data_IF_015688779986
#
_entry.id   IF_015688779986
#
_cell.length_a   1.000
_cell.length_b   1.000
_cell.length_c   1.000
_cell.angle_alpha   90.00
_cell.angle_beta   90.00
_cell.angle_gamma   90.00
#
_symmetry.space_group_name_H-M   'P 1'
#
loop_
_entity.id
_entity.type
_entity.pdbx_description
1 polymer ?
#
# COMPACT_ATOMS: atom_id res chain seq x y z
N UNK A 1 -1.34 2.61 -6.21
CA UNK A 1 -0.10 3.52 -6.04
C UNK A 1 0.87 2.87 -6.82
N UNK A 2 1.79 3.14 -7.66
CA UNK A 2 2.69 2.30 -8.41
C UNK A 2 4.15 3.18 -8.22
N UNK A 3 5.01 2.51 -8.07
CA UNK A 3 6.49 3.51 -8.46
C UNK A 3 6.95 2.98 -6.87
N UNK A 4 8.38 2.74 -6.48
CA UNK A 4 9.37 2.85 -4.90
C UNK A 4 9.05 4.22 -4.53
N UNK A 5 9.67 4.70 -3.67
CA UNK A 5 9.38 5.65 -2.95
C UNK A 5 10.40 6.93 -3.82
N UNK A 6 11.26 6.84 -4.56
CA UNK A 6 12.23 6.77 -4.85
C UNK A 6 12.13 7.48 -6.44
N UNK A 7 10.88 6.61 -6.84
CA UNK A 7 10.92 6.36 -8.20
C UNK A 7 9.85 7.19 -8.68
N UNK A 8 9.19 7.45 -10.05
CA UNK A 8 7.85 7.93 -10.65
C UNK A 8 7.20 7.44 -10.35
N UNK A 9 6.37 8.27 -9.37
CA UNK A 9 5.16 7.76 -8.36
C UNK A 9 3.55 8.35 -9.39
N UNK A 10 2.86 7.17 -9.33
CA UNK A 10 1.83 7.16 -10.28
C UNK A 10 0.51 6.54 -8.97
N UNK A 11 -0.64 7.16 -8.83
CA UNK A 11 -2.04 7.33 -7.83
C UNK A 11 -2.90 6.89 -9.13
N UNK A 12 -3.47 5.70 -9.25
CA UNK A 12 -4.63 5.78 -9.49
C UNK A 12 -5.82 5.50 -8.83
N UNK A 13 -6.74 5.75 -8.91
CA UNK A 13 -8.38 5.84 -8.67
C UNK A 13 -8.97 5.02 -9.44
N UNK A 14 -9.92 3.58 -9.39
CA UNK A 14 -10.98 3.37 -10.04
C UNK A 14 -11.95 2.93 -9.36
N UNK A 15 -13.45 3.37 -10.21
CA UNK A 15 -14.69 2.67 -9.48
C UNK A 15 -14.91 1.83 -9.89
N UNK A 16 -15.48 1.11 -9.08
CA UNK A 16 -16.07 -0.17 -9.38
C UNK A 16 -17.51 -0.45 -8.20
N UNK A 17 -18.44 -0.72 -8.98
CA UNK A 17 -19.85 -0.98 -8.30
C UNK A 17 -20.19 -1.89 -7.64
N UNK A 18 -18.87 -2.65 -6.98
CA UNK A 18 -19.00 -3.80 -6.18
C UNK A 18 -17.80 -3.82 -5.76
N UNK A 19 -17.51 -4.98 -4.77
CA UNK A 19 -15.71 -5.61 -4.22
C UNK A 19 -15.24 -6.93 -4.82
N UNK A 20 -15.90 -7.43 -6.01
CA UNK A 20 -15.85 -8.42 -5.75
C UNK A 20 -13.81 -9.02 -6.64
N UNK A 21 -13.51 -9.88 -6.43
CA UNK A 21 -12.31 -10.22 -6.85
C UNK A 21 -12.13 -9.81 -8.64
N UNK A 22 -13.07 -9.78 -9.37
CA UNK A 22 -12.84 -9.75 -10.65
C UNK A 22 -12.61 -8.36 -10.96
N UNK A 23 -12.89 -7.59 -10.19
CA UNK A 23 -12.84 -5.65 -10.53
C UNK A 23 -10.78 -5.44 -10.43
N UNK A 24 -9.96 -6.11 -9.35
CA UNK A 24 -8.60 -5.98 -9.29
C UNK A 24 -8.21 -7.51 -9.89
N UNK A 25 -8.29 -8.20 -10.38
CA UNK A 25 -7.83 -9.06 -11.63
C UNK A 25 -8.22 -8.50 -13.19
N UNK A 26 -9.53 -7.56 -13.22
CA UNK A 26 -9.10 -7.04 -14.57
C UNK A 26 -8.21 -6.24 -14.65
N UNK A 27 -8.39 -4.64 -13.71
CA UNK A 27 -7.87 -3.61 -13.29
C UNK A 27 -6.33 -4.14 -13.53
N UNK A 28 -5.83 -5.30 -12.95
CA UNK A 28 -4.39 -5.30 -13.38
C UNK A 28 -4.15 -6.44 -14.10
N UNK A 29 -4.81 -6.75 -15.20
CA UNK A 29 -4.67 -7.96 -16.21
C UNK A 29 -3.38 -7.51 -16.82
N UNK A 30 -2.42 -8.56 -17.41
CA UNK A 30 -1.21 -8.25 -17.78
C UNK A 30 0.04 -7.48 -17.15
N UNK A 31 -0.57 -6.92 -15.78
CA UNK A 31 0.73 -6.60 -14.38
C UNK A 31 1.57 -7.72 -14.10
N UNK A 32 2.66 -7.68 -14.20
CA UNK A 32 3.74 -8.41 -13.20
C UNK A 32 4.63 -7.89 -12.56
N UNK A 33 5.05 -8.42 -11.59
CA UNK A 33 5.71 -7.70 -10.50
C UNK A 33 5.00 -8.06 -8.87
N UNK A 34 5.37 -6.83 -8.15
CA UNK A 34 4.94 -6.97 -6.79
C UNK A 34 3.46 -6.14 -6.52
N UNK A 35 3.23 -6.74 -5.72
CA UNK A 35 1.51 -6.40 -5.52
C UNK A 35 1.33 -6.03 -3.97
N UNK A 36 1.42 -5.13 -3.48
CA UNK A 36 1.37 -4.80 -2.04
C UNK A 36 -0.29 -4.78 -1.69
N UNK A 37 -0.64 -5.27 -0.70
CA UNK A 37 -2.32 -5.76 -0.30
C UNK A 37 -1.92 -5.52 0.95
N UNK A 38 -3.57 -5.04 1.82
CA UNK A 38 -3.81 -5.16 2.99
C UNK A 38 -4.31 -6.93 3.10
N UNK A 39 -4.38 -7.84 2.99
CA UNK A 39 -4.89 -9.34 3.30
C UNK A 39 -6.33 -9.60 2.48
N UNK A 40 -7.04 -8.56 1.98
CA UNK A 40 -8.12 -8.76 1.32
C UNK A 40 -8.33 -9.89 0.27
N UNK A 41 -8.36 -10.98 0.13
CA UNK A 41 -8.89 -12.26 -0.51
C UNK A 41 -9.39 -12.14 -1.79
N UNK A 42 -9.65 -10.87 -2.50
CA UNK A 42 -10.17 -10.41 -3.50
C UNK A 42 -8.63 -9.92 -4.50
N UNK A 43 -7.85 -10.33 -4.00
CA UNK A 43 -6.44 -9.78 -4.36
C UNK A 43 -5.89 -11.82 -4.87
N UNK A 44 -6.33 -12.34 -4.40
CA UNK A 44 -6.11 -13.86 -4.42
C UNK A 44 -5.87 -14.32 -6.28
N UNK A 45 -6.87 -13.67 -6.77
CA UNK A 45 -7.43 -14.02 -8.13
C UNK A 45 -6.30 -13.32 -9.14
N UNK A 46 -5.54 -12.36 -8.90
CA UNK A 46 -4.50 -11.71 -9.49
C UNK A 46 -3.47 -12.31 -9.88
N UNK A 47 -3.21 -12.55 -11.27
CA UNK A 47 -2.19 -13.92 -11.65
C UNK A 47 -1.17 -12.72 -12.38
N UNK A 48 0.37 -13.71 -11.94
CA UNK A 48 1.66 -12.93 -12.99
C UNK A 48 1.96 -12.42 -11.08
N UNK A 49 1.43 -11.84 -10.07
CA UNK A 49 2.22 -11.36 -9.63
C UNK A 49 2.71 -11.68 -8.01
N UNK A 50 3.90 -11.24 -7.62
CA UNK A 50 4.33 -11.45 -6.24
C UNK A 50 3.26 -10.71 -5.20
N UNK A 51 2.91 -11.44 -4.87
CA UNK A 51 2.03 -10.90 -3.00
C UNK A 51 2.83 -9.78 -1.85
N UNK A 52 2.56 -8.79 -1.76
CA UNK A 52 3.19 -8.49 -0.69
C UNK A 52 2.12 -7.95 0.59
N UNK A 53 2.72 -8.42 1.78
CA UNK A 53 1.24 -8.50 2.92
C UNK A 53 1.82 -6.50 3.54
N UNK A 54 0.98 -6.64 4.69
CA UNK A 54 1.42 -5.28 5.38
C UNK A 54 1.27 -5.51 6.92
N UNK A 55 2.69 -5.32 7.03
CA UNK A 55 2.63 -5.69 8.59
C UNK A 55 2.15 -4.36 9.57
N UNK A 56 1.74 -3.40 8.97
CA UNK A 56 0.84 -2.74 10.01
C UNK A 56 -0.35 -2.87 10.02
N UNK A 57 -0.96 -3.87 9.64
CA UNK A 57 -2.15 -4.56 9.61
C UNK A 57 -2.17 -6.22 10.16
N UNK A 58 -1.35 -6.43 10.29
CA UNK A 58 -1.16 -7.66 11.44
C UNK A 58 -0.59 -6.83 12.73
N UNK A 59 0.22 -5.70 13.11
CA UNK A 59 0.48 -5.23 14.06
C UNK A 59 -0.64 -4.48 14.54
N UNK A 60 -1.64 -3.99 14.15
CA UNK A 60 -3.11 -3.50 14.25
C UNK A 60 -3.67 -4.70 15.10
N UNK A 61 -3.61 -5.83 14.39
CA UNK A 61 -4.40 -6.74 15.57
C UNK A 61 -4.11 -7.40 16.53
N UNK A 62 -2.84 -7.15 16.70
CA UNK A 62 -1.82 -7.75 17.77
C UNK A 62 -2.45 -6.45 18.85
N UNK A 63 -3.08 -5.11 18.56
CA UNK A 63 -2.69 -4.15 19.44
C UNK A 63 -4.39 -4.01 19.83
N UNK A 64 -4.84 -4.79 19.22
CA UNK A 64 -6.45 -4.47 18.93
C UNK A 64 -6.71 -6.06 20.23
N UNK A 65 -5.63 -7.15 20.27
CA UNK A 65 -5.36 -7.94 21.31
C UNK A 65 -4.81 -7.44 22.64
N UNK A 66 -4.24 -6.56 22.78
CA UNK A 66 -3.73 -6.20 23.71
C UNK A 66 -4.47 -4.87 24.24
N UNK A 67 -5.32 -3.98 23.99
CA UNK A 67 -6.52 -3.57 24.31
C UNK A 67 -7.65 -4.27 25.08
N UNK A 68 -7.98 -5.68 24.51
CA UNK A 68 -8.92 -6.52 24.82
C UNK A 68 -8.02 -7.25 26.02
N UNK A 69 -6.97 -7.20 26.69
CA UNK A 69 -6.41 -7.67 28.27
C UNK A 69 -7.32 -6.38 29.33
N UNK A 70 -6.77 -6.81 30.48
CA UNK A 70 -7.41 -6.71 31.66
C UNK A 70 -6.61 -5.25 31.77
N UNK A 71 -7.13 -4.25 32.57
CA UNK A 71 -6.17 -3.17 32.84
C UNK A 71 -5.07 -3.15 33.18
N UNK A 72 -4.13 -2.48 32.61
CA UNK A 72 -2.52 -2.55 33.08
C UNK A 72 -2.01 -3.83 32.94
N UNK A 73 -2.51 -5.10 32.50
CA UNK A 73 -1.82 -6.17 31.84
C UNK A 73 -0.56 -5.97 31.14
N UNK A 74 0.63 -5.58 31.48
CA UNK A 74 1.85 -5.57 30.50
C UNK A 74 2.47 -6.94 29.70
N UNK A 75 2.24 -8.16 29.97
CA UNK A 75 2.70 -9.51 29.57
C UNK A 75 1.50 -9.92 29.17
N UNK A 76 2.42 -11.09 28.03
CA UNK A 76 1.31 -12.37 27.09
C UNK A 76 1.29 -12.21 26.24
N UNK A 77 0.98 -12.84 25.18
CA UNK A 77 1.26 -13.65 24.04
C UNK A 77 0.84 -12.59 23.16
N UNK A 78 -0.68 -11.46 23.52
CA UNK A 78 -0.92 -10.24 22.48
C UNK A 78 0.46 -9.23 22.53
N UNK A 79 1.01 -9.21 24.05
CA UNK A 79 2.09 -7.89 23.95
C UNK A 79 3.18 -8.38 23.27
N UNK A 80 3.60 -9.82 23.31
CA UNK A 80 4.85 -10.28 22.66
C UNK A 80 4.21 -10.39 21.43
N UNK A 81 3.43 -10.56 20.66
CA UNK A 81 3.50 -10.20 19.25
C UNK A 81 3.53 -8.75 18.72
N UNK A 82 2.96 -8.05 19.19
CA UNK A 82 2.95 -6.46 19.50
C UNK A 82 4.39 -5.84 19.53
N UNK A 83 5.24 -6.66 20.34
CA UNK A 83 6.65 -6.30 20.50
C UNK A 83 7.94 -6.89 19.18
N UNK A 84 7.20 -7.66 18.59
CA UNK A 84 7.91 -8.48 17.53
C UNK A 84 7.50 -7.51 16.27
N UNK A 85 6.18 -7.09 16.05
CA UNK A 85 5.76 -6.15 14.84
C UNK A 85 6.93 -4.70 15.09
N UNK A 86 6.77 -4.68 16.31
CA UNK A 86 7.32 -3.10 16.85
C UNK A 86 8.86 -3.22 16.29
N UNK A 87 9.78 -4.07 16.89
CA UNK A 87 11.04 -4.38 16.42
C UNK A 87 11.48 -4.52 15.48
N UNK A 88 10.17 -4.72 14.33
CA UNK A 88 10.82 -4.43 12.76
C UNK A 88 10.50 -3.32 12.10
N UNK A 89 9.34 -2.83 12.78
CA UNK A 89 9.14 -1.07 12.65
C UNK A 89 10.21 -0.39 12.76
N UNK A 90 10.91 -0.46 14.10
CA UNK A 90 12.33 -0.32 14.24
C UNK A 90 13.31 -0.50 13.59
N UNK A 91 13.64 -1.31 13.02
CA UNK A 91 14.31 -1.57 12.05
C UNK A 91 14.57 -0.92 10.94
N UNK A 92 13.58 -1.42 10.36
CA UNK A 92 12.90 -0.39 9.14
C UNK A 92 13.41 1.13 8.85
N UNK A 93 12.93 1.56 10.14
CA UNK A 93 13.20 3.23 10.23
C UNK A 93 14.57 2.90 10.42
N UNK A 94 15.44 2.35 11.13
CA UNK A 94 16.74 2.52 11.07
C UNK A 94 17.50 2.13 9.41
N UNK A 95 16.87 1.58 8.74
CA UNK A 95 17.25 1.59 7.12
C UNK A 95 16.91 2.58 6.16
N UNK A 96 15.95 3.12 6.87
CA UNK A 96 14.96 4.60 5.89
C UNK A 96 16.21 5.05 5.48
N UNK A 97 16.53 5.55 3.84
CA UNK A 97 17.54 6.53 2.64
C UNK A 97 18.63 5.03 2.69
N UNK A 98 18.81 4.19 3.30
CA UNK A 98 19.91 3.01 2.60
C UNK A 98 19.56 2.49 1.30
N UNK A 99 20.65 2.72 0.61
CA UNK A 99 20.23 2.42 -1.07
C UNK A 99 19.90 0.96 -0.87
N UNK A 100 19.06 0.56 -1.78
CA UNK A 100 18.28 -0.48 -1.79
C UNK A 100 18.73 -1.94 -1.51
N UNK A 101 20.20 -1.76 -2.62
CA UNK A 101 20.60 -2.97 -2.06
C UNK A 101 21.62 -3.55 -0.64
N UNK A 102 22.27 -2.25 -0.06
CA UNK A 102 22.10 -1.93 1.56
C UNK A 102 21.28 -2.71 2.22
N UNK A 103 20.00 -1.70 2.08
CA UNK A 103 18.36 -1.95 2.42
C UNK A 103 18.26 -3.82 2.20
N UNK A 104 18.57 -4.24 1.49
CA UNK A 104 18.32 -5.67 1.37
C UNK A 104 19.16 -6.54 2.44
N UNK A 105 20.16 -6.36 2.21
CA UNK A 105 21.16 -7.11 2.56
C UNK A 105 21.24 -6.76 4.39
N UNK A 106 21.33 -5.76 4.79
CA UNK A 106 20.43 -5.47 6.43
C UNK A 106 19.46 -6.39 6.94
N UNK A 107 18.65 -6.46 6.17
CA UNK A 107 16.94 -6.99 6.22
C UNK A 107 17.90 -8.25 6.51
N UNK A 108 18.61 -8.94 5.61
CA UNK A 108 18.78 -10.37 5.71
C UNK A 108 19.34 -10.60 7.11
N UNK A 109 20.13 -9.76 7.16
CA UNK A 109 21.13 -9.94 8.57
C UNK A 109 20.02 -9.68 9.78
N UNK A 110 19.35 -8.81 9.79
CA UNK A 110 18.62 -8.08 11.25
C UNK A 110 16.92 -8.72 11.24
N UNK A 111 16.51 -8.22 10.26
CA UNK A 111 15.29 -8.78 10.19
C UNK A 111 14.52 -10.52 10.18
N UNK A 112 15.42 -11.71 8.89
CA UNK A 112 15.31 -12.44 8.43
C UNK A 112 15.48 -13.68 10.39
N UNK A 113 16.73 -13.55 11.14
CA UNK A 113 16.43 -13.95 12.52
C UNK A 113 14.96 -13.35 13.12
N UNK A 114 14.33 -12.28 12.98
CA UNK A 114 14.10 -11.93 13.85
C UNK A 114 12.51 -12.58 13.41
N UNK A 115 12.29 -12.75 12.22
CA UNK A 115 10.77 -13.22 11.74
C UNK A 115 11.08 -14.84 11.81
N UNK A 116 11.95 -15.52 11.87
CA UNK A 116 12.22 -16.57 12.11
C UNK A 116 12.12 -17.10 13.58
N UNK A 117 11.81 -16.12 14.68
CA UNK A 117 12.09 -16.56 15.82
C UNK A 117 10.60 -16.22 16.17
N UNK A 118 9.77 -15.08 15.51
CA UNK A 118 8.93 -14.58 16.07
C UNK A 118 7.79 -15.81 14.96
N UNK A 119 7.90 -16.54 13.86
CA UNK A 119 7.05 -17.70 13.11
C UNK A 119 7.51 -18.54 14.26
N UNK A 120 8.88 -19.26 14.68
CA UNK A 120 8.75 -20.36 16.03
C UNK A 120 8.23 -19.86 16.82
N UNK A 121 8.08 -18.58 17.36
CA UNK A 121 7.36 -18.31 18.53
C UNK A 121 5.78 -18.31 18.16
N UNK A 122 5.27 -18.49 17.41
CA UNK A 122 3.99 -18.47 16.88
C UNK A 122 3.30 -19.67 16.84
N UNK A 123 4.11 -20.74 16.42
CA UNK A 123 3.79 -22.01 16.12
C UNK A 123 3.84 -22.93 17.35
N UNK A 124 4.60 -22.48 18.27
CA UNK A 124 4.55 -23.26 19.50
C UNK A 124 3.17 -22.57 20.21
N UNK A 125 2.38 -21.91 19.39
CA UNK A 125 1.10 -21.61 20.59
C UNK A 125 -0.16 -21.91 20.25
N UNK A 126 -0.81 -22.58 21.10
CA UNK A 126 -2.46 -22.77 20.73
C UNK A 126 -3.45 -21.65 21.36
N UNK A 127 -3.87 -21.23 20.27
CA UNK A 127 -4.73 -19.64 20.35
C UNK A 127 -6.59 -19.85 20.31
N UNK A 128 -7.53 -19.59 21.17
CA UNK A 128 -8.79 -19.38 20.64
C UNK A 128 -8.81 -18.96 19.63
N UNK A 129 -9.17 -19.31 18.15
CA UNK A 129 -9.00 -18.61 16.96
C UNK A 129 -10.41 -17.33 16.55
N UNK A 130 -11.57 -17.37 17.22
CA UNK A 130 -12.22 -16.19 17.57
C UNK A 130 -12.06 -15.28 18.41
N UNK A 131 -11.02 -15.65 19.37
CA UNK A 131 -10.41 -14.55 20.21
C UNK A 131 -9.86 -13.18 19.23
N UNK A 132 -10.00 -12.10 20.14
CA UNK A 132 -9.00 -10.77 19.14
C UNK A 132 -7.46 -11.38 19.05
N UNK A 133 -6.95 -12.29 19.81
CA UNK A 133 -5.48 -12.88 19.48
C UNK A 133 -5.16 -13.64 18.35
N UNK A 134 -6.26 -15.11 18.57
CA UNK A 134 -6.62 -16.10 18.23
C UNK A 134 -6.88 -15.33 16.33
N UNK A 135 -7.50 -14.06 16.14
CA UNK A 135 -7.85 -13.08 14.59
C UNK A 135 -6.04 -12.70 14.02
N UNK A 136 -5.53 -12.28 15.50
CA UNK A 136 -3.91 -11.94 15.00
C UNK A 136 -3.51 -12.80 14.50
N UNK A 137 -3.56 -14.07 14.76
CA UNK A 137 -2.72 -15.84 14.61
C UNK A 137 -3.13 -16.38 13.58
N UNK A 138 -4.47 -15.92 13.18
CA UNK A 138 -4.93 -16.46 12.14
C UNK A 138 -4.32 -15.86 11.32
N UNK A 139 -4.54 -14.63 10.65
CA UNK A 139 -3.87 -13.81 9.64
C UNK A 139 -2.16 -13.72 9.74
N UNK A 140 -1.48 -13.76 10.93
CA UNK A 140 -0.13 -14.25 11.01
C UNK A 140 0.23 -15.37 9.70
N UNK A 141 -0.91 -16.83 10.25
CA UNK A 141 -0.90 -18.09 9.29
C UNK A 141 -0.87 -17.65 7.80
N UNK A 142 -2.05 -17.15 7.79
CA UNK A 142 -2.67 -16.87 6.40
C UNK A 142 -1.64 -15.78 5.63
N UNK A 143 -1.06 -14.69 6.10
CA UNK A 143 -0.22 -14.11 5.01
C UNK A 143 1.28 -13.92 5.21
N UNK A 144 1.91 -15.32 6.03
CA UNK A 144 2.98 -15.08 6.15
C UNK A 144 4.05 -15.11 5.16
N UNK A 145 3.50 -15.73 4.11
CA UNK A 145 4.58 -15.18 2.96
C UNK A 145 4.11 -13.96 2.03
N UNK A 146 3.17 -13.57 1.84
CA UNK A 146 2.92 -12.15 2.29
C UNK A 146 3.96 -11.25 2.43
N UNK A 147 3.39 -11.21 3.77
CA UNK A 147 4.31 -10.50 4.98
C UNK A 147 5.63 -10.23 4.87
N UNK A 148 6.39 -11.75 4.49
CA UNK A 148 7.90 -11.89 4.56
C UNK A 148 8.69 -12.11 3.20
N UNK A 149 7.90 -11.11 1.79
CA UNK A 149 8.39 -11.02 0.38
C UNK A 149 8.85 -9.88 0.33
N UNK A 150 8.90 -9.11 1.36
CA UNK A 150 9.46 -7.93 1.13
C UNK A 150 11.28 -7.89 1.49
N UNK A 151 11.22 -8.93 1.90
CA UNK A 151 12.79 -9.49 1.94
C UNK A 151 13.29 -9.80 0.55
N UNK A 152 12.32 -9.97 0.21
CA UNK A 152 13.01 -10.50 -1.94
C UNK A 152 13.54 -9.01 -2.72
N UNK A 153 13.39 -8.07 -2.28
CA UNK A 153 14.09 -6.47 -2.96
C UNK A 153 14.01 -5.19 -1.83
N UNK A 154 15.38 -4.79 -1.71
CA UNK A 154 15.11 -3.50 -0.84
C UNK A 154 14.12 -2.29 -1.02
N UNK A 155 13.78 -2.08 -2.30
CA UNK A 155 12.90 -0.96 -2.54
C UNK A 155 11.51 -1.53 -2.30
N UNK A 156 11.41 -2.78 -1.56
CA UNK A 156 9.79 -2.99 -0.94
C UNK A 156 9.90 -2.34 0.08
N UNK A 157 8.24 -1.60 0.15
CA UNK A 157 8.15 -1.97 1.98
C UNK A 157 7.50 -2.73 2.73
N UNK A 158 7.49 -2.70 4.10
CA UNK A 158 6.65 -3.62 4.67
C UNK A 158 5.70 -3.38 5.22
N UNK A 159 5.07 -2.05 4.82
CA UNK A 159 3.54 -1.64 4.54
C UNK A 159 2.80 -1.08 3.71
N UNK A 160 1.36 -0.93 3.69
CA UNK A 160 0.73 -0.51 2.26
C UNK A 160 0.49 1.05 2.85
N UNK A 161 1.21 1.65 3.99
CA UNK A 161 0.56 2.79 4.24
C UNK A 161 0.34 3.85 3.07
N UNK A 162 1.33 3.77 2.69
CA UNK A 162 1.71 4.51 1.15
C UNK A 162 0.77 4.81 0.24
N UNK A 163 -0.46 3.45 -0.09
CA UNK A 163 -1.39 3.47 -0.80
C UNK A 163 -2.27 4.02 0.44
N UNK A 164 -2.43 3.41 1.50
CA UNK A 164 -3.68 3.73 2.16
C UNK A 164 -3.88 5.67 2.55
N UNK A 165 -2.43 6.05 2.51
CA UNK A 165 -2.51 7.48 3.08
C UNK A 165 -2.74 8.17 1.41
N UNK A 166 -2.06 7.70 0.08
CA UNK A 166 -2.89 8.60 -1.19
C UNK A 166 -4.84 8.11 -1.04
N UNK A 167 -5.38 7.29 -0.54
CA UNK A 167 -6.84 7.34 -0.77
C UNK A 167 -7.38 8.42 0.57
N UNK A 168 -7.06 8.54 1.16
CA UNK A 168 -7.56 9.86 2.41
C UNK A 168 -7.84 10.88 2.18
N UNK A 169 -7.03 11.83 0.90
CA UNK A 169 -8.06 12.62 0.26
C UNK A 169 -8.66 12.78 -0.53
N UNK A 170 -9.27 11.26 -0.67
CA UNK A 170 -11.13 11.25 -1.80
C UNK A 170 -11.83 10.74 -0.53
N UNK A 171 -11.46 10.11 0.83
CA UNK A 171 -12.39 9.75 1.44
C UNK A 171 -12.65 11.08 2.55
N UNK A 172 -11.92 12.05 2.90
CA UNK A 172 -11.81 13.10 3.44
C UNK A 172 -13.07 14.48 2.61
N UNK A 173 -12.85 14.39 0.93
CA UNK A 173 -13.93 14.71 -0.04
C UNK A 173 -14.88 14.54 -0.01
N UNK A 174 -15.37 13.12 0.32
CA UNK A 174 -16.42 12.49 0.14
C UNK A 174 -17.49 12.89 1.63
N UNK A 175 -16.75 13.26 2.79
CA UNK A 175 -17.34 14.15 3.84
C UNK A 175 -18.27 15.11 3.66
N UNK A 176 -17.93 15.60 2.33
CA UNK A 176 -18.54 17.24 2.10
C UNK A 176 -19.34 16.57 0.90
N UNK A 177 -18.64 16.35 0.04
CA UNK A 177 -19.66 15.68 -0.89
C UNK A 177 -20.74 14.51 -0.99
N UNK A 178 -20.66 13.75 -0.13
CA UNK A 178 -21.49 12.49 0.48
C UNK A 178 -21.19 11.43 -0.35
N UNK A 179 -21.61 11.38 -1.29
CA UNK A 179 -21.60 10.31 -2.69
C UNK A 179 -21.72 10.76 -4.27
N UNK A 180 -21.67 10.26 -5.29
CA UNK A 180 -21.42 10.06 -6.57
C UNK A 180 -22.78 10.08 -7.12
N UNK A 181 -23.84 10.70 -7.07
CA UNK A 181 -25.05 10.55 -7.88
C UNK A 181 -25.05 9.42 -9.06
N UNK A 182 -24.27 9.18 -9.64
CA UNK A 182 -23.99 8.28 -10.57
C UNK A 182 -22.66 7.39 -10.79
N UNK A 183 -22.83 6.32 -11.79
CA UNK A 183 -21.69 5.86 -11.88
C UNK A 183 -20.36 6.40 -12.69
N UNK A 184 -21.05 7.53 -14.13
CA UNK A 184 -19.76 8.35 -14.63
C UNK A 184 -19.38 9.60 -14.00
N UNK A 185 -20.26 9.95 -12.63
CA UNK A 185 -19.82 11.28 -12.06
C UNK A 185 -18.99 10.61 -10.47
N UNK A 186 -18.57 9.04 -10.62
CA UNK A 186 -17.74 8.60 -9.49
C UNK A 186 -16.67 8.16 -10.46
N UNK A 187 -17.11 7.32 -11.59
CA UNK A 187 -15.00 7.39 -12.63
C UNK A 187 -14.84 8.76 -13.03
N UNK A 188 -15.45 10.09 -13.07
CA UNK A 188 -14.68 11.27 -13.65
C UNK A 188 -14.36 11.88 -12.44
N UNK A 189 -14.46 11.82 -10.98
CA UNK A 189 -13.65 11.58 -9.72
C UNK A 189 -12.37 10.72 -9.49
N UNK A 190 -12.88 9.57 -10.14
CA UNK A 190 -11.54 8.80 -9.96
C UNK A 190 -10.47 9.21 -10.76
N UNK A 191 -11.15 9.60 -12.03
CA UNK A 191 -9.99 10.75 -12.73
C UNK A 191 -9.27 11.83 -12.31
N UNK A 192 -9.96 12.36 -11.60
CA UNK A 192 -9.66 13.89 -11.36
C UNK A 192 -8.36 13.79 -10.00
N UNK A 193 -9.20 13.02 -9.33
CA UNK A 193 -8.43 12.31 -8.01
C UNK A 193 -6.97 11.58 -8.95
N UNK A 194 -6.95 10.38 -9.41
CA UNK A 194 -6.01 10.20 -10.06
C UNK A 194 -4.84 11.18 -10.50
N UNK A 195 -5.00 12.25 -10.96
CA UNK A 195 -4.19 13.40 -11.79
C UNK A 195 -3.70 14.32 -10.75
N UNK A 196 -4.45 14.75 -9.56
CA UNK A 196 -4.24 15.26 -8.48
C UNK A 196 -3.05 14.57 -7.35
N UNK A 197 -3.53 13.28 -7.17
CA UNK A 197 -2.73 13.03 -6.26
C UNK A 197 -1.32 12.19 -6.68
N UNK A 198 -1.18 12.22 -8.52
CA UNK A 198 -0.28 11.52 -8.99
C UNK A 198 0.82 12.95 -8.93
N UNK A 199 -0.02 14.45 -9.06
CA UNK A 199 0.80 15.38 -9.12
C UNK A 199 1.70 15.70 -8.01
N UNK A 200 0.66 15.65 -7.27
CA UNK A 200 1.67 15.76 -5.45
C UNK A 200 2.59 14.87 -5.27
N UNK A 201 2.57 13.47 -5.41
CA UNK A 201 3.44 12.52 -5.11
C UNK A 201 5.06 12.77 -6.26
N UNK A 202 4.70 13.08 -7.51
CA UNK A 202 5.97 14.10 -7.95
C UNK A 202 6.39 15.36 -7.76
N UNK A 203 5.99 16.07 -6.68
CA UNK A 203 6.40 17.41 -6.38
C UNK A 203 5.97 18.61 -6.95
N UNK A 204 4.48 18.61 -7.95
CA UNK A 204 4.40 19.32 -8.71
C UNK A 204 2.54 19.77 -7.91
N UNK A 205 2.34 21.90 -7.84
CA UNK A 205 1.50 21.83 -7.83
C UNK A 205 0.08 21.43 -8.31
N UNK A 206 -1.13 20.66 -8.06
CA UNK A 206 -1.95 19.73 -8.61
C UNK A 206 -2.86 20.66 -9.08
N UNK A 207 -3.20 21.93 -8.98
CA UNK A 207 -4.09 22.79 -9.62
C UNK A 207 -3.53 23.81 -11.18
N UNK A 208 -1.83 23.91 -10.71
CA UNK A 208 -0.99 24.23 -12.09
C UNK A 208 -1.40 23.27 -13.03
N UNK A 209 -0.64 21.93 -12.80
CA UNK A 209 -0.80 20.45 -13.46
C UNK A 209 -2.16 20.39 -14.25
N UNK A 210 -2.74 20.44 -13.31
CA UNK A 210 -3.95 20.26 -13.38
C UNK A 210 -4.78 21.31 -15.13
N UNK A 211 -4.45 22.36 -14.59
CA UNK A 211 -4.72 23.51 -15.54
C UNK A 211 -4.38 23.80 -16.83
N UNK A 212 -2.79 23.30 -16.98
CA UNK A 212 -1.97 22.81 -18.03
C UNK A 212 -2.60 21.73 -18.71
N UNK A 213 -2.94 20.71 -18.03
CA UNK A 213 -3.38 19.60 -19.07
C UNK A 213 -5.00 19.90 -19.48
N UNK A 214 -5.54 20.96 -19.01
CA UNK A 214 -6.80 21.27 -19.28
C UNK A 214 -6.74 22.26 -21.14
N UNK A 215 -5.49 22.53 -20.99
CA UNK A 215 -5.30 23.97 -22.02
C UNK A 215 -4.58 23.25 -23.04
N UNK A 216 -3.48 22.11 -22.45
CA UNK A 216 -2.65 21.63 -23.62
C UNK A 216 -2.98 19.96 -24.00
N UNK A 217 -3.63 19.24 -23.54
CA UNK A 217 -4.17 18.03 -23.74
C UNK A 217 -4.79 17.94 -24.82
N UNK A 218 -6.06 19.27 -25.06
CA UNK A 218 -6.89 19.10 -26.36
C UNK A 218 -6.50 18.94 -27.37
N UNK A 219 -5.46 20.24 -27.69
CA UNK A 219 -4.62 20.28 -28.68
C UNK A 219 -3.37 19.39 -28.88
N UNK A 220 -3.29 18.55 -28.09
CA UNK A 220 -1.98 17.27 -28.36
C UNK A 220 -2.09 17.22 -29.93
N UNK A 221 -1.25 16.67 -30.83
CA UNK A 221 -1.19 15.73 -32.04
C UNK A 221 -0.88 14.52 -31.84
N UNK A 222 -2.24 13.91 -31.76
CA UNK A 222 -2.37 12.47 -31.63
C UNK A 222 -1.79 11.82 -32.51
N UNK A 223 -1.25 12.01 -33.43
CA UNK A 223 -0.58 10.81 -34.72
C UNK A 223 0.47 10.75 -34.18
N UNK A 224 1.45 11.72 -33.05
CA UNK A 224 2.34 11.06 -32.30
C UNK A 224 2.84 9.83 -31.59
N UNK A 225 3.57 8.82 -32.25
CA UNK A 225 3.79 7.97 -30.93
C UNK A 225 3.64 8.04 -29.71
N UNK A 226 4.53 9.40 -29.17
CA UNK A 226 5.01 10.16 -28.18
C UNK A 226 3.76 11.08 -27.48
N UNK A 227 2.59 10.97 -28.08
CA UNK A 227 2.01 12.47 -27.95
C UNK A 227 1.83 12.70 -26.40
N UNK A 228 1.82 11.21 -25.28
CA UNK A 228 1.43 12.09 -24.38
C UNK A 228 2.69 11.86 -23.52
N UNK A 229 3.66 11.85 -23.25
CA UNK A 229 4.79 11.73 -22.95
C UNK A 229 4.75 12.97 -22.52
N UNK A 230 4.84 14.54 -23.11
CA UNK A 230 4.64 15.92 -22.65
C UNK A 230 3.87 15.90 -21.54
N UNK A 231 2.92 15.28 -21.47
CA UNK A 231 1.59 15.51 -20.00
C UNK A 231 1.98 14.88 -18.78
N UNK A 232 3.40 13.91 -19.05
CA UNK A 232 3.49 13.06 -17.89
C UNK A 232 4.05 13.99 -16.68
N UNK A 233 3.44 13.86 -15.29
CA UNK A 233 3.71 14.47 -14.29
C UNK A 233 5.24 14.89 -14.17
N UNK A 234 6.28 14.07 -14.27
CA UNK A 234 7.67 14.14 -14.81
C UNK A 234 8.39 14.61 -15.79
N UNK A 235 7.60 14.68 -16.66
CA UNK A 235 7.94 15.99 -17.55
C UNK A 235 7.09 17.33 -17.91
N UNK A 236 6.02 17.59 -17.17
CA UNK A 236 5.19 18.55 -16.95
C UNK A 236 6.54 20.10 -17.40
N UNK A 237 6.06 21.17 -17.46
CA UNK A 237 6.83 22.10 -17.24
C UNK A 237 6.90 22.72 -16.29
N UNK A 238 7.56 23.71 -16.01
CA UNK A 238 8.18 23.88 -14.32
C UNK A 238 7.43 25.01 -13.50
N UNK A 239 6.15 25.87 -14.15
CA UNK A 239 5.44 26.58 -13.76
C UNK A 239 4.29 25.83 -13.23
N UNK A 240 4.34 24.61 -13.14
CA UNK A 240 3.59 23.58 -12.64
C UNK A 240 4.31 22.72 -10.51
N UNK A 241 5.40 23.56 -10.50
CA UNK A 241 6.18 23.26 -9.11
C UNK A 241 5.68 23.99 -8.49
#
# INVERSE_FOLDING_TARGET
>A
MSGAAEARQIALYEYQPGRGACYPADFLSGFHGYLQTDGYDGYNDVKGVTRLGCWAHLRRKFDEAVKALPKGARTGAAVTGQAYCTKLFMIERELQGLPPENRYEERLKREKPLLDEFRAWADARTVAPKSKLGQAFVYLANQWTPLTNYLLDGRLEISNNRAERSIKPFVMGRKNFLFANTPRGAQASAVIYSVMETAKANALDPYRYLLFLLEEFPNADRRRADWMEPFLPWNAPDDCR
#
